data_IF_304166671145
#
_entry.id   IF_304166671145
#
_cell.length_a   1.000
_cell.length_b   1.000
_cell.length_c   1.000
_cell.angle_alpha   90.00
_cell.angle_beta   90.00
_cell.angle_gamma   90.00
#
_symmetry.space_group_name_H-M   'P 1'
#
loop_
_entity.id
_entity.type
_entity.pdbx_description
1 polymer ?
#
# COMPACT_ATOMS: atom_id res chain seq x y z
N UNK A 1 1.78 17.86 -1.62
CA UNK A 1 2.22 16.68 -1.64
C UNK A 1 1.78 15.81 -1.04
N UNK A 2 1.30 14.33 -1.74
CA UNK A 2 0.78 13.61 -1.13
C UNK A 2 1.74 12.21 -0.88
N UNK A 3 2.20 11.78 -0.12
CA UNK A 3 3.52 10.56 -0.40
C UNK A 3 3.07 9.19 1.20
N UNK A 4 2.70 8.43 0.67
CA UNK A 4 2.13 7.21 1.89
C UNK A 4 2.72 6.04 1.10
N UNK A 5 3.03 5.38 2.13
CA UNK A 5 3.41 3.51 1.63
C UNK A 5 3.22 3.11 3.11
N UNK A 6 3.19 1.68 3.22
CA UNK A 6 3.51 0.85 4.20
C UNK A 6 2.10 -0.50 3.51
N UNK A 7 1.78 -1.10 4.67
CA UNK A 7 0.91 -2.34 4.63
C UNK A 7 0.01 -2.32 5.42
N UNK A 8 -1.11 -2.46 4.92
CA UNK A 8 -2.31 -2.30 5.52
C UNK A 8 -3.19 -3.54 5.58
N UNK A 9 -3.85 -4.07 6.84
CA UNK A 9 -4.39 -5.36 6.89
C UNK A 9 -5.31 -5.61 8.09
N UNK A 10 -6.00 -6.61 9.02
CA UNK A 10 -6.63 -6.96 10.01
C UNK A 10 -5.79 -6.43 11.02
N UNK A 11 -6.61 -5.88 12.23
CA UNK A 11 -5.68 -5.08 13.41
C UNK A 11 -4.95 -6.60 14.24
N UNK A 12 -5.29 -7.66 14.06
CA UNK A 12 -4.30 -8.37 14.24
C UNK A 12 -2.88 -8.92 13.47
N UNK A 13 -3.02 -8.87 12.53
CA UNK A 13 -2.16 -9.28 11.48
C UNK A 13 -1.31 -7.92 11.69
N UNK A 14 -1.54 -7.20 11.47
CA UNK A 14 -0.77 -5.99 11.76
C UNK A 14 -0.34 -5.44 12.99
N UNK A 15 -0.73 -5.47 13.96
CA UNK A 15 0.43 -5.96 15.69
C UNK A 15 0.74 -6.77 15.52
N UNK A 16 0.59 -8.18 14.81
CA UNK A 16 1.68 -9.16 14.67
C UNK A 16 2.73 -8.96 13.80
N UNK A 17 2.64 -8.14 12.54
CA UNK A 17 3.66 -7.79 11.93
C UNK A 17 4.58 -6.72 12.81
N UNK A 18 3.96 -5.46 13.24
CA UNK A 18 4.75 -4.75 14.27
C UNK A 18 5.27 -4.95 15.51
N UNK A 19 5.25 -6.05 16.03
CA UNK A 19 6.11 -7.14 16.89
C UNK A 19 7.39 -7.34 16.34
N UNK A 20 7.86 -7.16 15.13
CA UNK A 20 9.24 -7.98 14.74
C UNK A 20 10.07 -6.41 14.43
N UNK A 21 9.63 -5.60 14.73
CA UNK A 21 10.54 -4.49 13.93
C UNK A 21 10.23 -2.95 14.75
N UNK A 22 11.38 -2.43 15.55
CA UNK A 22 11.28 -1.41 16.17
C UNK A 22 10.46 0.01 15.78
N UNK A 23 10.60 0.17 14.50
CA UNK A 23 10.09 1.51 14.30
C UNK A 23 8.70 1.15 13.87
N UNK A 24 8.08 0.26 13.50
CA UNK A 24 6.27 -0.48 13.12
C UNK A 24 5.79 0.34 14.01
N UNK A 25 5.44 1.12 14.29
CA UNK A 25 4.20 1.91 14.49
C UNK A 25 2.73 1.46 14.02
N UNK A 26 1.78 0.92 14.84
CA UNK A 26 0.66 0.76 14.49
C UNK A 26 -0.19 2.05 14.37
N UNK A 27 -0.47 1.81 13.15
CA UNK A 27 -1.85 2.94 13.21
C UNK A 27 -3.09 2.39 12.86
N UNK A 28 -4.04 2.89 13.91
CA UNK A 28 -5.66 2.55 13.77
C UNK A 28 -6.59 2.93 12.51
N UNK A 29 -6.98 2.27 11.54
CA UNK A 29 -8.15 2.52 10.54
C UNK A 29 -9.18 1.90 11.23
N UNK A 30 -10.59 2.58 9.97
CA UNK A 30 -11.82 2.05 10.09
C UNK A 30 -12.03 0.83 10.09
N UNK A 31 -12.98 -0.03 10.05
CA UNK A 31 -13.65 -1.19 9.32
C UNK A 31 -12.80 -1.95 10.25
N UNK A 32 -12.09 -2.41 11.44
CA UNK A 32 -11.16 -2.88 12.07
C UNK A 32 -9.84 -3.19 11.06
N UNK A 33 -9.48 -2.30 10.29
CA UNK A 33 -8.04 -2.54 9.95
C UNK A 33 -7.28 -1.60 10.30
N UNK A 34 -5.85 -2.11 10.47
CA UNK A 34 -4.64 -1.28 10.88
C UNK A 34 -3.88 -1.03 9.73
N UNK A 35 -3.08 0.37 10.12
CA UNK A 35 -1.95 0.48 9.25
C UNK A 35 -0.21 0.30 9.85
N UNK A 36 0.52 0.10 9.19
CA UNK A 36 2.21 0.36 9.37
C UNK A 36 2.38 1.43 8.32
N UNK A 37 3.06 2.39 8.55
CA UNK A 37 3.89 3.60 7.45
C UNK A 37 5.13 3.16 7.75
N UNK A 38 5.45 2.74 5.96
CA UNK A 38 6.95 2.44 5.94
C UNK A 38 8.06 3.75 5.94
N UNK A 39 8.33 3.97 7.11
CA UNK A 39 9.31 5.36 7.00
C UNK A 39 10.15 4.97 6.42
N UNK A 40 11.11 5.61 6.28
CA UNK A 40 12.66 5.52 6.18
C UNK A 40 13.23 4.33 6.83
N UNK A 41 13.07 5.18 8.33
CA UNK A 41 14.07 4.19 9.52
C UNK A 41 13.64 2.39 9.25
N UNK A 42 11.65 1.81 9.31
CA UNK A 42 11.23 1.23 9.62
C UNK A 42 12.11 0.51 7.75
N UNK A 43 12.06 0.90 6.82
CA UNK A 43 12.60 0.21 5.46
C UNK A 43 14.07 -0.22 5.50
N UNK A 44 15.01 0.65 6.02
CA UNK A 44 16.38 0.44 6.12
C UNK A 44 16.09 -1.10 6.96
N UNK A 45 15.56 -0.44 8.29
CA UNK A 45 15.83 -2.08 9.44
C UNK A 45 14.80 -3.14 8.27
N UNK A 46 14.09 -3.38 7.68
CA UNK A 46 13.37 -3.98 7.20
C UNK A 46 14.36 -4.80 6.09
N UNK A 47 15.05 -3.88 5.53
CA UNK A 47 15.93 -4.66 4.46
C UNK A 47 17.65 -5.00 4.64
N UNK A 48 17.78 -4.35 6.27
CA UNK A 48 19.23 -5.09 6.74
C UNK A 48 18.83 -6.38 7.23
N UNK A 49 17.68 -6.74 8.09
CA UNK A 49 17.28 -7.55 9.22
C UNK A 49 16.58 -8.95 8.40
N UNK A 50 15.76 -8.20 6.97
CA UNK A 50 15.30 -9.95 5.93
C UNK A 50 16.09 -9.93 4.97
N UNK A 51 17.18 -10.96 5.13
CA UNK A 51 18.00 -11.76 4.13
C UNK A 51 16.93 -12.10 3.01
N UNK A 52 16.97 -12.04 1.85
CA UNK A 52 16.03 -12.00 0.27
C UNK A 52 16.89 -12.51 -0.72
N UNK A 53 16.97 -13.05 -1.40
CA UNK A 53 17.25 -13.40 -2.40
C UNK A 53 16.76 -13.25 -3.51
N UNK A 54 15.37 -13.04 -3.30
CA UNK A 54 14.32 -12.88 -4.48
C UNK A 54 14.72 -12.28 -5.51
N UNK A 55 14.65 -12.10 -6.60
CA UNK A 55 14.21 -11.12 -7.95
C UNK A 55 12.67 -10.73 -8.33
N UNK A 56 12.72 -9.37 -7.95
CA UNK A 56 11.08 -8.80 -8.23
C UNK A 56 11.50 -8.35 -9.98
N UNK A 57 10.64 -8.93 -10.54
CA UNK A 57 10.31 -8.17 -12.06
C UNK A 57 9.36 -7.18 -11.93
N UNK A 58 8.72 -6.59 -11.69
CA UNK A 58 8.33 -5.69 -11.22
C UNK A 58 8.78 -4.02 -10.19
N UNK A 59 9.87 -4.00 -9.88
CA UNK A 59 10.99 -3.31 -9.27
C UNK A 59 10.73 -1.65 -10.20
N UNK A 60 10.54 -1.54 -11.12
CA UNK A 60 9.98 0.04 -11.96
C UNK A 60 8.88 0.15 -11.66
N UNK A 61 8.07 -0.37 -10.92
CA UNK A 61 6.69 0.08 -10.35
C UNK A 61 6.09 0.33 -9.08
N UNK A 62 7.41 0.12 -8.55
CA UNK A 62 7.72 0.99 -7.16
C UNK A 62 8.43 1.61 -6.63
N UNK A 63 8.39 2.26 -5.63
CA UNK A 63 9.76 3.18 -5.40
C UNK A 63 10.43 2.46 -4.22
N UNK A 64 9.42 1.70 -3.32
CA UNK A 64 10.26 1.28 -2.06
C UNK A 64 9.69 -0.34 -1.68
N UNK A 65 9.10 -1.05 -3.33
CA UNK A 65 9.18 -2.46 -2.43
C UNK A 65 10.20 -3.30 -3.01
N UNK A 66 11.17 -3.79 -1.57
CA UNK A 66 12.42 -4.30 -1.82
C UNK A 66 11.82 -6.21 -1.82
N UNK A 67 13.00 -6.97 -2.19
CA UNK A 67 13.36 -8.08 -2.05
C UNK A 67 13.02 -8.39 -0.21
N UNK A 68 13.35 -7.86 0.42
CA UNK A 68 12.98 -8.14 1.81
C UNK A 68 11.59 -8.08 2.28
N UNK A 69 10.73 -7.11 1.55
CA UNK A 69 9.07 -6.77 1.59
C UNK A 69 8.65 -7.81 1.31
N UNK A 70 9.19 -8.19 -0.19
CA UNK A 70 8.27 -9.06 -0.48
C UNK A 70 8.46 -10.83 0.25
N UNK A 71 9.57 -10.95 0.80
CA UNK A 71 9.99 -11.85 1.21
C UNK A 71 8.79 -11.91 2.75
N UNK A 72 8.94 -10.97 3.51
CA UNK A 72 7.80 -10.43 4.77
C UNK A 72 6.64 -10.30 4.53
N UNK A 73 5.93 -10.30 3.10
CA UNK A 73 4.87 -10.46 3.08
C UNK A 73 4.19 -11.49 2.81
N UNK A 74 4.80 -12.33 2.08
CA UNK A 74 4.99 -13.73 1.52
C UNK A 74 4.89 -14.41 2.97
N UNK A 75 5.49 -14.27 4.04
CA UNK A 75 5.48 -15.04 5.19
C UNK A 75 4.32 -14.47 6.03
N UNK A 76 4.04 -13.30 6.44
CA UNK A 76 3.14 -12.90 7.24
C UNK A 76 1.94 -12.92 6.81
N UNK A 77 2.01 -12.49 5.40
CA UNK A 77 0.19 -12.97 4.72
C UNK A 77 -0.23 -14.26 4.71
N UNK A 78 0.65 -15.67 5.71
CA UNK A 78 -0.24 -16.64 5.60
C UNK A 78 -1.41 -16.78 6.69
N UNK A 79 -1.20 -15.70 7.23
CA UNK A 79 -1.99 -15.77 8.45
C UNK A 79 -3.73 -14.99 8.24
N UNK A 80 -3.46 -14.35 7.03
CA UNK A 80 -4.53 -13.62 6.25
C UNK A 80 -3.95 -12.26 5.27
N UNK A 81 -4.81 -11.47 4.77
CA UNK A 81 -4.72 -10.53 3.59
C UNK A 81 -3.74 -9.77 3.85
N UNK A 82 -2.67 -9.06 3.13
CA UNK A 82 -1.75 -8.05 3.45
C UNK A 82 -1.92 -7.06 2.56
N UNK A 83 -1.95 -6.06 2.22
CA UNK A 83 -1.86 -5.29 1.44
C UNK A 83 -0.54 -4.00 1.55
N UNK A 84 0.15 -4.14 0.47
CA UNK A 84 1.30 -3.14 0.51
C UNK A 84 0.95 -1.77 -0.44
N UNK A 85 0.87 -0.65 -0.38
CA UNK A 85 0.32 0.58 -1.26
C UNK A 85 2.05 1.95 -1.09
N UNK A 86 1.68 2.00 -2.21
CA UNK A 86 2.47 3.12 -2.44
C UNK A 86 1.55 4.05 -3.11
N UNK A 87 1.93 5.85 -2.53
CA UNK A 87 1.34 6.96 -3.25
C UNK A 87 2.51 8.03 -3.50
N UNK A 88 2.38 8.77 -4.31
CA UNK A 88 3.29 10.21 -4.24
C UNK A 88 2.61 11.12 -5.58
N UNK A 89 2.14 12.12 -5.21
CA UNK A 89 1.13 12.67 -5.43
C UNK A 89 1.78 14.46 -5.44
N UNK A 90 1.66 15.39 -6.32
CA UNK A 90 2.19 16.76 -6.37
C UNK A 90 1.13 17.15 -7.22
N UNK A 91 0.31 18.58 -6.85
CA UNK A 91 -0.52 19.24 -7.80
C UNK A 91 -1.51 18.39 -8.30
N UNK A 92 -2.16 17.22 -8.01
CA UNK A 92 -2.80 16.59 -8.90
C UNK A 92 -2.23 15.51 -9.46
N UNK A 93 -1.46 15.31 -10.56
CA UNK A 93 -0.39 14.43 -10.67
C UNK A 93 0.07 13.48 -9.59
N UNK A 94 0.49 12.34 -10.12
CA UNK A 94 0.88 11.66 -9.06
C UNK A 94 0.81 9.87 -9.80
N UNK A 95 0.99 8.81 -8.57
CA UNK A 95 1.32 7.48 -8.83
C UNK A 95 0.31 6.84 -8.08
N UNK A 96 0.01 5.87 -7.57
CA UNK A 96 -0.20 4.72 -6.76
C UNK A 96 0.00 3.76 -7.54
N UNK A 97 0.82 2.58 -6.62
CA UNK A 97 0.88 1.10 -7.16
C UNK A 97 0.40 0.85 -5.65
N UNK A 98 0.25 -0.49 -5.92
CA UNK A 98 -0.66 -1.63 -4.58
C UNK A 98 -0.66 -2.96 -4.99
N UNK A 99 -0.16 -3.79 -3.97
CA UNK A 99 -0.09 -4.85 -4.13
C UNK A 99 -1.01 -6.03 -3.31
N UNK A 100 -1.96 -6.68 -3.52
CA UNK A 100 -2.17 -7.53 -2.16
C UNK A 100 -1.50 -9.46 -2.04
N UNK A 101 -1.06 -9.66 -0.37
CA UNK A 101 -0.56 -11.05 -0.48
C UNK A 101 -1.94 -11.92 0.28
N UNK A 102 -1.77 -12.93 -0.07
CA UNK A 102 -2.86 -13.93 0.81
C UNK A 102 -2.52 -15.23 0.96
N UNK A 103 -1.99 -15.76 1.93
CA UNK A 103 -1.77 -17.36 1.90
C UNK A 103 0.25 -17.71 1.49
N UNK A 104 0.82 -16.76 1.14
CA UNK A 104 2.14 -16.32 0.92
C UNK A 104 2.25 -16.27 -0.40
N UNK A 105 1.06 -15.80 -0.95
CA UNK A 105 1.37 -15.75 -2.47
C UNK A 105 0.92 -14.57 -3.07
N UNK A 106 1.21 -13.81 -4.13
CA UNK A 106 0.71 -12.70 -4.62
C UNK A 106 -0.71 -13.12 -5.05
N UNK A 107 -2.04 -11.87 -4.49
CA UNK A 107 -3.26 -12.83 -4.64
C UNK A 107 -3.68 -11.87 -6.07
N UNK A 108 -3.08 -10.35 -6.15
CA UNK A 108 -3.73 -9.61 -6.71
C UNK A 108 -2.61 -8.12 -6.94
N UNK A 109 -2.40 -7.56 -8.26
CA UNK A 109 -1.04 -6.97 -8.59
C UNK A 109 0.31 -7.97 -9.39
N UNK A 110 0.91 -6.57 -9.18
CA UNK A 110 1.45 -5.70 -9.23
C UNK A 110 0.09 -4.79 -10.02
N UNK A 111 -0.48 -3.58 -9.10
CA UNK A 111 -1.03 -2.58 -10.04
C UNK A 111 -1.46 -1.20 -9.38
N UNK A 112 -0.95 -0.01 -10.97
CA UNK A 112 -0.63 0.79 -10.99
C UNK A 112 -1.67 1.29 -11.68
N UNK A 113 -2.06 2.94 -10.74
CA UNK A 113 -2.73 3.98 -11.27
C UNK A 113 -2.08 5.16 -11.02
N UNK A 114 -2.13 6.13 -12.80
CA UNK A 114 -1.23 7.31 -12.70
C UNK A 114 -1.98 7.97 -13.39
N UNK A 115 -2.19 9.35 -12.91
CA UNK A 115 -2.83 10.88 -12.78
C UNK A 115 -2.39 11.34 -13.27
N UNK A 116 -2.92 12.00 -14.29
CA UNK A 116 -1.91 13.56 -15.11
C UNK A 116 -2.71 14.22 -15.45
N UNK A 117 -2.40 15.91 -15.27
CA UNK A 117 -3.37 16.86 -16.30
C UNK A 117 -3.03 16.52 -17.93
N UNK A 118 -3.93 16.45 -18.45
CA UNK A 118 -4.38 16.41 -19.76
C UNK A 118 -4.75 18.01 -20.49
N UNK A 119 -3.48 19.07 -20.79
CA UNK A 119 -3.46 20.01 -21.40
C UNK A 119 -4.61 20.29 -22.81
N UNK A 120 -4.63 19.28 -23.28
CA UNK A 120 -6.18 19.11 -24.61
C UNK A 120 -7.56 18.74 -24.60
N UNK A 121 -7.71 17.80 -22.93
CA UNK A 121 -8.80 17.97 -22.40
C UNK A 121 -9.21 19.49 -21.38
N UNK A 122 -8.46 19.89 -20.90
CA UNK A 122 -8.05 20.54 -19.60
C UNK A 122 -8.23 20.09 -18.32
N UNK A 123 -7.81 18.69 -18.44
CA UNK A 123 -8.52 17.56 -17.11
C UNK A 123 -7.88 16.92 -16.94
N UNK A 124 -7.78 16.45 -15.45
CA UNK A 124 -6.84 14.95 -15.03
C UNK A 124 -6.99 13.91 -15.29
N UNK A 125 -6.33 13.11 -16.47
CA UNK A 125 -6.74 12.33 -16.74
C UNK A 125 -6.27 10.53 -16.08
N UNK A 126 -6.41 9.87 -15.17
CA UNK A 126 -6.24 8.47 -14.63
C UNK A 126 -6.08 7.29 -15.78
N UNK A 127 -4.87 6.70 -15.68
CA UNK A 127 -4.81 5.49 -16.68
C UNK A 127 -4.11 4.21 -15.53
N UNK A 128 -4.68 3.14 -15.33
CA UNK A 128 -5.84 2.75 -16.79
C UNK A 128 -6.92 3.57 -15.91
N UNK A 129 -8.32 3.83 -16.96
CA UNK A 129 -9.24 4.00 -16.98
C UNK A 129 -10.15 3.19 -15.59
N UNK A 130 -10.56 3.23 -15.21
CA UNK A 130 -11.50 3.07 -14.07
C UNK A 130 -11.41 3.15 -12.53
N UNK A 131 -11.54 2.06 -12.07
CA UNK A 131 -10.92 1.69 -9.94
C UNK A 131 -9.34 2.28 -10.38
N UNK A 132 -9.20 2.88 -9.61
CA UNK A 132 -7.36 3.45 -8.88
C UNK A 132 -7.03 2.06 -7.80
N UNK A 133 -5.63 1.89 -8.49
CA UNK A 133 -4.72 0.61 -7.99
C UNK A 133 -5.23 0.47 -6.15
N UNK A 134 -4.99 1.22 -5.51
CA UNK A 134 -5.44 1.38 -4.33
C UNK A 134 -6.43 1.30 -3.95
N UNK A 135 -7.63 1.41 -4.90
CA UNK A 135 -9.26 1.07 -3.76
C UNK A 135 -9.31 -0.38 -4.84
N UNK A 136 -8.93 -0.67 -5.79
CA UNK A 136 -9.19 -2.25 -6.53
C UNK A 136 -8.43 -3.40 -5.14
N UNK A 137 -7.03 -2.86 -4.48
CA UNK A 137 -6.93 -3.45 -3.62
C UNK A 137 -7.42 -3.91 -2.55
N UNK A 138 -8.03 -2.59 -1.80
CA UNK A 138 -8.67 -2.19 -0.94
C UNK A 138 -10.02 -2.93 -0.55
N UNK A 139 -10.91 -2.49 -1.48
CA UNK A 139 -11.90 -3.73 -1.85
C UNK A 139 -11.30 -5.21 -1.63
N UNK A 140 -10.75 -5.57 -2.26
CA UNK A 140 -10.36 -7.45 -2.11
C UNK A 140 -9.95 -7.45 -0.71
N UNK A 141 -9.22 -6.44 -0.44
CA UNK A 141 -9.13 -6.75 0.99
C UNK A 141 -10.08 -6.59 1.95
N UNK A 142 -11.29 -6.15 1.78
CA UNK A 142 -13.02 -6.20 2.90
C UNK A 142 -12.49 -5.11 3.32
N UNK A 143 -12.40 -3.86 2.41
CA UNK A 143 -12.70 -2.73 2.74
C UNK A 143 -14.22 -2.31 1.97
N UNK A 144 -15.30 -1.99 2.59
CA UNK A 144 -16.02 -1.54 1.90
C UNK A 144 -16.58 0.19 2.00
N UNK A 145 -17.58 0.57 0.95
CA UNK A 145 -17.67 1.42 0.81
C UNK A 145 -19.35 1.78 1.67
N UNK A 146 -18.86 3.34 2.00
CA UNK A 146 -20.13 3.89 2.92
C UNK A 146 -20.63 4.84 1.95
N UNK A 147 -21.58 5.49 2.11
CA UNK A 147 -22.37 6.13 1.53
C UNK A 147 -21.60 6.56 -0.28
N UNK A 148 -21.05 7.99 -0.52
CA UNK A 148 -20.62 8.46 -1.85
C UNK A 148 -18.96 8.35 -1.43
N UNK A 149 -18.57 7.60 -0.59
CA UNK A 149 -16.57 7.62 -0.34
C UNK A 149 -16.32 6.19 -0.86
N UNK A 150 -15.21 6.69 -1.78
CA UNK A 150 -14.69 5.33 -1.71
C UNK A 150 -13.97 3.99 -1.22
N UNK A 151 -13.10 3.05 -1.22
CA UNK A 151 -12.71 2.60 -0.11
C UNK A 151 -11.23 3.38 0.41
N UNK A 152 -10.86 4.07 0.22
CA UNK A 152 -9.47 4.75 0.73
C UNK A 152 -10.04 5.59 1.35
N UNK A 153 -10.95 6.70 1.03
CA UNK A 153 -11.81 7.26 1.78
C UNK A 153 -12.34 6.36 3.08
N UNK A 154 -13.13 5.85 2.97
CA UNK A 154 -13.83 4.83 4.17
C UNK A 154 -12.92 4.21 5.07
N UNK A 155 -11.79 3.37 4.68
CA UNK A 155 -10.67 3.09 5.51
C UNK A 155 -10.01 3.97 6.56
N UNK A 156 -10.16 5.97 5.92
CA UNK A 156 -9.35 6.97 6.61
C UNK A 156 -8.10 7.64 6.19
N UNK A 157 -8.05 6.46 4.80
CA UNK A 157 -6.51 7.03 4.58
C UNK A 157 -6.71 8.84 3.98
N UNK A 158 -7.26 9.21 4.06
CA UNK A 158 -7.45 10.95 3.58
C UNK A 158 -7.20 11.75 4.33
N UNK A 159 -6.67 11.22 5.27
CA UNK A 159 -6.60 12.17 6.82
C UNK A 159 -5.51 12.13 6.52
N UNK A 160 -4.83 11.39 6.44
CA UNK A 160 -3.27 11.20 5.81
C UNK A 160 -2.71 11.66 4.79
N UNK A 161 -1.61 12.49 4.54
CA UNK A 161 -1.07 12.91 3.48
C UNK A 161 0.57 12.95 3.41
N UNK A 162 1.39 12.44 4.35
CA UNK A 162 2.80 12.13 4.73
C UNK A 162 2.83 11.30 5.67
N UNK A 163 4.00 10.50 5.43
CA UNK A 163 3.97 10.00 6.74
C UNK A 163 5.48 9.97 7.41
N UNK A 164 6.25 11.08 7.10
CA UNK A 164 7.64 11.44 7.88
C UNK A 164 6.93 12.68 8.50
#
# INVERSE_FOLDING_TARGET
MHNIRGFIAKNKIIKSLANDFVYADVTLLNQGFSMIFLVDKLYDDINELVNSNYKIEFDDEFGYFSPAIYNLLEIKSSHGKIAYIETDYFGGDGVQAAILFEKGLIKIGPNISKTLWDGKSNSYITTPKGERAINMILKELGVYRKGNMDEFDNIGLSLYRRMD
#
